data_IF_098527972093
#
_entry.id   IF_098527972093
#
_cell.length_a   1.000
_cell.length_b   1.000
_cell.length_c   1.000
_cell.angle_alpha   90.00
_cell.angle_beta   90.00
_cell.angle_gamma   90.00
#
_symmetry.space_group_name_H-M   'P 1'
#
loop_
_entity.id
_entity.type
_entity.pdbx_description
1 polymer ?
#
# COMPACT_ATOMS: atom_id res chain seq x y z
N UNK A 1 29.22 16.46 -0.19
CA UNK A 1 29.15 15.03 0.72
C UNK A 1 28.34 14.71 1.00
N UNK A 2 27.24 13.96 0.64
CA UNK A 2 26.36 12.69 0.87
C UNK A 2 26.84 11.92 1.85
N UNK A 3 26.78 11.83 3.08
CA UNK A 3 26.84 10.74 3.81
C UNK A 3 26.14 9.91 3.67
N UNK A 4 26.79 8.48 3.22
CA UNK A 4 25.75 7.51 3.05
C UNK A 4 25.37 7.17 4.82
N UNK A 5 24.08 7.19 5.30
CA UNK A 5 23.90 6.55 6.65
C UNK A 5 23.72 5.12 6.41
N UNK A 6 24.54 4.24 6.68
CA UNK A 6 24.44 2.79 6.68
C UNK A 6 23.59 2.35 7.99
N UNK A 7 22.64 2.02 6.91
CA UNK A 7 21.05 1.62 8.37
C UNK A 7 21.67 1.00 8.98
N UNK A 8 21.26 0.90 9.90
CA UNK A 8 21.56 -0.15 11.43
C UNK A 8 20.82 -1.87 11.03
N UNK A 9 21.56 -2.94 10.74
CA UNK A 9 21.10 -4.31 10.56
C UNK A 9 19.35 -4.42 10.87
N UNK A 10 19.58 -3.99 12.52
CA UNK A 10 17.68 -3.66 12.97
C UNK A 10 16.71 -3.14 12.47
N UNK A 11 17.06 -1.92 11.68
CA UNK A 11 16.32 -1.48 10.70
C UNK A 11 15.88 -1.72 9.41
N UNK A 12 17.01 -2.38 8.73
CA UNK A 12 16.72 -2.90 7.27
C UNK A 12 15.93 -4.09 7.65
N UNK A 13 16.29 -4.71 8.93
CA UNK A 13 15.52 -6.17 8.90
C UNK A 13 13.71 -5.28 9.38
N UNK A 14 13.43 -4.30 9.77
CA UNK A 14 12.09 -4.29 10.37
C UNK A 14 11.90 -3.76 8.75
N UNK A 15 12.25 -2.61 7.79
CA UNK A 15 11.75 -2.55 6.73
C UNK A 15 11.10 -3.53 5.92
N UNK A 16 12.43 -4.85 5.78
CA UNK A 16 12.17 -5.53 4.78
C UNK A 16 10.43 -6.38 5.45
N UNK A 17 10.22 -6.77 6.65
CA UNK A 17 9.33 -7.20 7.49
C UNK A 17 8.05 -6.55 6.79
N UNK A 18 8.38 -4.60 7.32
CA UNK A 18 6.76 -3.96 7.08
C UNK A 18 6.77 -4.19 5.71
N UNK A 19 7.74 -4.12 4.33
CA UNK A 19 7.38 -4.34 3.38
C UNK A 19 7.17 -5.58 2.53
N UNK A 20 7.74 -6.56 3.05
CA UNK A 20 6.41 -7.94 2.46
C UNK A 20 5.34 -7.79 3.29
N UNK A 21 4.99 -7.49 4.31
CA UNK A 21 3.47 -7.34 4.72
C UNK A 21 2.97 -6.45 4.13
N UNK A 22 3.46 -5.25 3.52
CA UNK A 22 2.54 -4.22 2.56
C UNK A 22 2.52 -5.05 1.55
N UNK A 23 3.49 -5.83 0.67
CA UNK A 23 3.57 -6.45 -0.75
C UNK A 23 2.43 -7.52 -0.60
N UNK A 24 2.02 -8.50 0.77
CA UNK A 24 1.11 -9.72 0.67
C UNK A 24 0.17 -8.88 1.00
N UNK A 25 -0.11 -7.39 1.40
CA UNK A 25 -1.46 -6.59 1.19
C UNK A 25 -1.74 -6.40 -0.33
N UNK A 26 -0.63 -5.96 -1.21
CA UNK A 26 -0.90 -5.46 -1.98
C UNK A 26 -1.65 -6.45 -2.94
N UNK A 27 -1.09 -8.30 -2.84
CA UNK A 27 -1.69 -9.38 -3.37
C UNK A 27 -2.94 -9.62 -3.31
N UNK A 28 -3.06 -9.67 -1.85
CA UNK A 28 -3.95 -10.27 -1.48
C UNK A 28 -5.42 -8.82 -1.71
N UNK A 29 -5.52 -7.56 -1.97
CA UNK A 29 -5.88 -6.63 -2.70
C UNK A 29 -6.83 -6.69 -4.29
N UNK A 30 -5.22 -7.36 -4.69
CA UNK A 30 -5.16 -7.58 -5.94
C UNK A 30 -6.11 -8.73 -6.46
N UNK A 31 -5.99 -9.81 -6.20
CA UNK A 31 -6.62 -11.18 -5.79
C UNK A 31 -8.37 -11.00 -5.93
N UNK A 32 -8.19 -9.69 -4.62
CA UNK A 32 -9.59 -9.49 -4.87
C UNK A 32 -10.23 -8.72 -5.51
N UNK A 33 -9.68 -7.69 -6.09
CA UNK A 33 -9.95 -7.55 -7.42
C UNK A 33 -10.11 -8.27 -8.54
N UNK A 34 -9.73 -8.99 -8.75
CA UNK A 34 -9.74 -10.36 -9.81
C UNK A 34 -10.82 -11.01 -9.51
N UNK A 35 -11.41 -11.41 -8.59
CA UNK A 35 -12.71 -11.82 -7.84
C UNK A 35 -13.85 -10.98 -8.30
N UNK A 36 -14.04 -9.89 -7.67
CA UNK A 36 -14.86 -9.19 -7.53
C UNK A 36 -15.09 -8.02 -8.47
N UNK A 37 -14.29 -7.86 -9.56
CA UNK A 37 -14.47 -7.43 -10.34
C UNK A 37 -15.34 -8.11 -11.93
N UNK A 38 -15.39 -9.22 -11.47
CA UNK A 38 -16.22 -10.56 -12.73
C UNK A 38 -18.04 -9.98 -12.10
N UNK A 39 -18.15 -9.32 -11.02
CA UNK A 39 -19.66 -9.19 -10.56
C UNK A 39 -20.41 -7.84 -10.75
N UNK A 40 -19.81 -7.59 -11.97
CA UNK A 40 -20.38 -5.84 -12.16
C UNK A 40 -20.24 -4.96 -10.99
N UNK A 41 -19.23 -5.02 -10.19
CA UNK A 41 -19.14 -3.85 -8.57
C UNK A 41 -18.09 -2.54 -9.53
N UNK A 42 -18.55 -2.05 -10.59
CA UNK A 42 -17.48 -1.13 -11.42
C UNK A 42 -16.64 0.01 -10.31
N UNK A 43 -17.31 0.50 -9.60
CA UNK A 43 -17.07 1.74 -8.75
C UNK A 43 -16.06 1.48 -7.72
N UNK A 44 -16.72 -0.18 -7.16
CA UNK A 44 -15.72 -0.38 -5.92
C UNK A 44 -14.57 -1.02 -6.33
N UNK A 45 -14.63 -1.83 -7.98
CA UNK A 45 -13.52 -2.13 -8.46
C UNK A 45 -12.19 -1.20 -8.83
N UNK A 46 -13.11 0.10 -9.47
CA UNK A 46 -12.05 1.26 -10.09
C UNK A 46 -11.47 1.49 -8.76
N UNK A 47 -12.21 1.84 -7.43
CA UNK A 47 -11.50 2.33 -6.40
C UNK A 47 -10.37 1.22 -5.65
N UNK A 48 -10.72 -0.15 -5.52
CA UNK A 48 -9.49 -0.67 -4.90
C UNK A 48 -8.58 -0.72 -6.21
N UNK A 49 -8.70 -0.92 -7.40
CA UNK A 49 -7.34 -0.62 -8.31
C UNK A 49 -6.35 0.40 -8.00
N UNK A 50 -7.32 1.81 -7.72
CA UNK A 50 -6.05 2.76 -7.69
C UNK A 50 -5.37 2.37 -6.35
N UNK A 51 -6.20 2.10 -5.39
CA UNK A 51 -5.86 1.90 -4.15
C UNK A 51 -4.20 1.00 -4.16
N UNK A 52 -4.52 -0.16 -5.03
CA UNK A 52 -3.44 -1.20 -5.06
C UNK A 52 -2.39 -0.28 -5.79
N UNK A 53 -2.73 -0.11 -7.17
CA UNK A 53 -1.52 1.16 -7.80
C UNK A 53 -1.10 2.21 -6.95
N UNK A 54 -1.89 2.79 -6.10
CA UNK A 54 -1.16 3.49 -5.16
C UNK A 54 -0.33 2.88 -4.26
N UNK A 55 -0.46 1.64 -3.55
CA UNK A 55 0.17 1.27 -2.26
C UNK A 55 1.46 0.38 -3.46
N UNK A 56 1.70 -0.03 -4.99
CA UNK A 56 2.18 -0.94 -5.34
C UNK A 56 3.24 0.27 -5.73
N UNK A 57 2.82 1.63 -5.87
CA UNK A 57 4.31 2.67 -6.30
C UNK A 57 4.59 2.77 -5.28
N UNK A 58 4.24 2.88 -3.80
CA UNK A 58 4.69 3.59 -2.97
C UNK A 58 6.02 2.26 -2.30
N UNK A 59 5.23 0.72 -2.58
CA UNK A 59 6.64 -0.23 -2.28
C UNK A 59 7.22 0.04 -3.27
N UNK A 60 7.28 -0.46 -4.37
CA UNK A 60 8.15 -0.12 -4.97
C UNK A 60 9.20 1.35 -4.80
N UNK A 61 8.54 2.39 -5.03
CA UNK A 61 9.55 3.82 -4.55
C UNK A 61 10.01 3.40 -3.46
N UNK A 62 9.84 2.66 -2.52
CA UNK A 62 10.64 2.53 -1.12
C UNK A 62 11.56 1.91 -0.91
N UNK A 63 11.12 0.57 -1.87
CA UNK A 63 11.99 -0.06 -1.94
C UNK A 63 13.63 0.20 -2.92
N UNK A 64 13.32 1.30 -3.93
CA UNK A 64 14.40 1.94 -4.64
C UNK A 64 14.75 3.09 -3.58
N UNK A 65 14.22 3.37 -3.07
CA UNK A 65 14.89 4.53 -2.03
C UNK A 65 15.94 4.09 -1.29
N UNK A 66 15.39 3.18 -0.59
CA UNK A 66 16.15 2.31 0.54
C UNK A 66 17.23 1.54 -0.27
N UNK A 67 17.69 1.09 -1.28
CA UNK A 67 18.54 0.67 -2.16
C UNK A 67 20.03 1.46 -2.64
N UNK A 68 19.43 2.97 -2.73
CA UNK A 68 19.98 3.75 -3.22
C UNK A 68 20.49 4.39 -1.90
N UNK A 69 19.98 4.40 -0.83
CA UNK A 69 20.22 5.15 0.77
C UNK A 69 19.88 6.76 0.23
N UNK A 70 18.59 6.52 -0.65
CA UNK A 70 18.09 8.17 -0.79
C UNK A 70 18.03 8.75 0.47
N UNK A 71 17.33 8.25 0.88
CA UNK A 71 16.11 9.11 2.11
C UNK A 71 16.35 8.15 3.70
N UNK A 72 16.37 9.11 4.54
CA UNK A 72 15.98 8.77 5.90
C UNK A 72 15.52 7.42 6.12
N UNK A 73 15.94 6.59 7.00
CA UNK A 73 15.27 5.34 7.72
C UNK A 73 13.92 5.55 8.06
N UNK A 74 13.92 6.83 8.92
CA UNK A 74 12.71 6.77 9.66
C UNK A 74 11.44 7.11 8.37
N UNK A 75 11.93 7.97 7.67
CA UNK A 75 10.95 8.29 6.52
C UNK A 75 10.41 6.92 5.78
N UNK A 76 11.31 6.50 5.35
CA UNK A 76 11.13 5.05 4.81
C UNK A 76 10.23 3.87 5.73
N UNK A 77 10.49 4.31 6.95
CA UNK A 77 9.67 3.31 7.77
C UNK A 77 7.66 3.76 7.97
N UNK A 78 8.26 4.96 8.21
CA UNK A 78 6.34 5.96 7.85
C UNK A 78 6.04 5.66 6.90
N UNK A 79 6.68 5.51 5.65
CA UNK A 79 6.12 5.04 3.91
C UNK A 79 5.74 3.88 4.16
N UNK A 80 6.71 2.99 4.62
CA UNK A 80 5.59 1.39 4.44
C UNK A 80 4.86 1.01 5.53
N UNK A 81 5.21 1.65 7.16
CA UNK A 81 4.12 1.29 7.66
C UNK A 81 3.03 2.26 7.55
N UNK A 82 2.53 2.96 6.70
CA UNK A 82 1.87 3.89 6.29
C UNK A 82 0.78 2.66 5.23
N UNK A 83 1.78 2.53 4.11
CA UNK A 83 1.09 0.85 3.45
C UNK A 83 0.71 0.25 4.11
N UNK A 84 1.70 -0.46 4.95
CA UNK A 84 0.68 -1.41 5.77
C UNK A 84 -0.43 -1.63 6.52
N UNK A 85 -0.81 -0.11 7.19
CA UNK A 85 -2.15 -0.13 8.02
C UNK A 85 -2.61 0.90 6.94
N UNK A 86 -2.86 2.12 6.56
CA UNK A 86 -3.51 3.30 5.71
C UNK A 86 -3.94 2.83 4.71
N UNK A 87 -3.55 2.45 4.00
CA UNK A 87 -3.67 2.21 2.60
C UNK A 87 -5.28 0.72 2.75
N UNK A 88 -4.75 -0.17 3.82
CA UNK A 88 -5.84 -1.04 4.03
C UNK A 88 -7.32 -0.37 4.67
N UNK A 89 -6.84 1.09 5.56
CA UNK A 89 -7.83 1.55 6.28
C UNK A 89 -8.53 2.32 5.17
N UNK A 90 -7.85 2.70 4.19
CA UNK A 90 -8.45 3.94 2.58
C UNK A 90 -9.03 2.97 2.19
N UNK A 91 -8.45 1.80 1.44
CA UNK A 91 -9.54 0.66 0.91
C UNK A 91 -10.87 0.13 1.67
N UNK A 92 -10.67 -0.07 2.57
CA UNK A 92 -12.23 -0.08 3.39
C UNK A 92 -13.13 0.67 3.40
N UNK A 93 -12.50 2.07 3.91
CA UNK A 93 -13.68 3.20 3.73
C UNK A 93 -13.76 3.69 2.30
N UNK A 94 -13.43 3.19 1.39
CA UNK A 94 -14.30 3.44 0.02
C UNK A 94 -14.97 2.70 -0.24
N UNK A 95 -14.83 1.16 0.03
CA UNK A 95 -16.03 0.46 0.33
C UNK A 95 -17.03 0.47 0.67
N UNK A 96 -17.19 0.98 1.58
CA UNK A 96 -18.00 1.45 2.95
C UNK A 96 -18.71 2.89 2.16
N UNK A 97 -18.31 3.98 1.90
CA UNK A 97 -18.71 4.56 1.05
C UNK A 97 -19.76 4.61 -0.48
N UNK A 98 -18.98 3.66 -1.17
CA UNK A 98 -19.90 3.04 -2.27
C UNK A 98 -20.67 2.51 -1.68
N UNK A 99 -20.47 1.33 -0.83
CA UNK A 99 -22.18 0.72 -0.50
C UNK A 99 -23.28 1.46 0.20
N UNK A 100 -22.98 2.47 1.02
CA UNK A 100 -23.73 3.46 1.52
C UNK A 100 -24.49 4.68 0.45
N UNK A 101 -23.29 5.21 -0.25
CA UNK A 101 -24.33 5.85 -1.59
C UNK A 101 -24.82 5.30 -2.84
N UNK A 102 -24.89 4.15 -2.70
CA UNK A 102 -25.68 3.10 -3.77
C UNK A 102 -26.97 3.08 -3.12
N UNK A 103 -27.04 2.36 -1.73
CA UNK A 103 -28.12 2.17 -1.22
C UNK A 103 -29.22 3.90 -0.76
N UNK A 104 -28.79 4.95 -0.99
CA UNK A 104 -29.63 5.93 -0.77
C UNK A 104 -29.97 6.53 -1.98
N UNK A 105 -29.43 6.04 -3.06
CA UNK A 105 -30.07 6.55 -4.70
C UNK A 105 -30.66 5.38 -5.55
N UNK A 106 -31.31 4.38 -4.40
CA UNK A 106 -32.25 3.22 -5.30
C UNK A 106 -33.11 3.48 -4.20
#
# INVERSE_FOLDING_TARGET
MTKFEEYSISVSFIFWILWCVGFLITLLFFLFIFITGSEGAWPVTLWNTAVVMAEGFILFKSNRYFLHKKKSASELLLWVGFSAIGVPMIAFGGCMLGNWGFRIAG
#
